data_IF_991556536392
#
_entry.id   IF_991556536392
#
_cell.length_a   1.000
_cell.length_b   1.000
_cell.length_c   1.000
_cell.angle_alpha   90.00
_cell.angle_beta   90.00
_cell.angle_gamma   90.00
#
_symmetry.space_group_name_H-M   'P 1'
#
loop_
_entity.id
_entity.type
_entity.pdbx_description
1 polymer ?
#
# COMPACT_ATOMS: atom_id res chain seq x y z
N UNK A 1 6.82 15.91 -20.79
CA UNK A 1 7.13 15.70 -19.40
C UNK A 1 6.12 15.76 -18.38
N UNK A 2 4.72 14.25 -17.77
CA UNK A 2 4.48 14.65 -17.22
C UNK A 2 4.94 15.75 -15.46
N UNK A 3 4.46 16.04 -14.78
CA UNK A 3 4.83 17.37 -13.86
C UNK A 3 4.24 16.34 -12.98
N UNK A 4 4.98 15.97 -11.92
CA UNK A 4 4.86 15.12 -10.36
C UNK A 4 4.23 16.71 -9.66
N UNK A 5 3.19 17.29 -10.33
CA UNK A 5 2.75 18.41 -9.37
C UNK A 5 1.91 17.54 -8.51
N UNK A 6 2.27 16.88 -7.06
CA UNK A 6 1.50 17.46 -5.62
C UNK A 6 2.78 16.70 -4.93
N UNK A 7 4.37 17.08 -4.94
CA UNK A 7 4.78 16.75 -3.93
C UNK A 7 4.47 17.63 -3.34
N UNK A 8 3.26 17.27 -1.66
CA UNK A 8 3.03 17.80 -1.16
C UNK A 8 4.36 18.64 -0.08
N UNK A 9 4.34 19.39 0.46
CA UNK A 9 5.30 19.75 1.30
C UNK A 9 5.23 18.99 2.75
N UNK A 10 4.99 18.23 2.62
CA UNK A 10 5.01 17.23 3.79
C UNK A 10 5.27 15.87 3.20
N UNK A 11 5.24 15.57 2.32
CA UNK A 11 5.85 13.79 2.42
C UNK A 11 4.43 12.93 1.93
N UNK A 12 4.40 11.49 1.59
CA UNK A 12 3.49 10.76 1.29
C UNK A 12 2.77 10.11 2.58
N UNK A 13 1.17 10.15 2.77
CA UNK A 13 0.95 9.38 3.63
C UNK A 13 0.58 7.66 3.00
N UNK A 14 -0.06 6.89 3.78
CA UNK A 14 0.30 5.39 3.10
C UNK A 14 -0.18 5.18 1.78
N UNK A 15 -1.64 5.58 1.55
CA UNK A 15 -2.54 5.52 0.65
C UNK A 15 -1.88 6.52 -0.22
N UNK A 16 -1.83 7.30 0.14
CA UNK A 16 -0.44 8.25 -1.24
C UNK A 16 0.19 7.94 -1.47
N UNK A 17 1.35 7.30 -0.97
CA UNK A 17 2.85 6.28 -1.94
C UNK A 17 2.46 5.60 -2.67
N UNK A 18 1.03 4.24 -2.30
CA UNK A 18 0.94 3.48 -3.35
C UNK A 18 -0.11 4.24 -4.51
N UNK A 19 -0.59 4.91 -4.29
CA UNK A 19 -1.24 5.67 -5.31
C UNK A 19 -0.30 6.15 -6.59
N UNK A 20 0.67 6.46 -5.72
CA UNK A 20 1.82 7.71 -6.54
C UNK A 20 2.52 6.73 -7.18
N UNK A 21 3.10 5.17 -6.25
CA UNK A 21 3.78 4.25 -6.94
C UNK A 21 2.95 3.59 -8.63
N UNK A 22 1.70 3.63 -7.98
CA UNK A 22 0.68 2.52 -9.56
C UNK A 22 0.56 3.49 -10.38
N UNK A 23 0.01 4.54 -10.29
CA UNK A 23 -0.38 5.87 -11.17
C UNK A 23 0.85 5.82 -12.08
N UNK A 24 2.39 5.54 -11.56
CA UNK A 24 3.54 5.92 -12.19
C UNK A 24 3.59 4.82 -13.27
N UNK A 25 3.38 3.52 -12.75
CA UNK A 25 2.85 2.23 -13.61
C UNK A 25 1.70 2.02 -14.22
N UNK A 26 0.96 3.25 -14.82
CA UNK A 26 -0.34 3.43 -15.53
C UNK A 26 -1.70 2.55 -14.72
N UNK A 27 -1.26 2.34 -13.50
CA UNK A 27 -2.81 1.63 -12.78
C UNK A 27 -3.19 2.54 -11.64
N UNK A 28 -4.32 2.91 -11.98
CA UNK A 28 -5.41 4.11 -11.20
C UNK A 28 -5.74 3.53 -9.79
N UNK A 29 -4.80 3.97 -8.45
CA UNK A 29 -5.94 3.75 -7.18
C UNK A 29 -7.15 4.58 -6.80
N UNK A 30 -7.68 3.95 -6.19
CA UNK A 30 -8.60 4.93 -5.20
C UNK A 30 -7.48 5.85 -3.94
N UNK A 31 -8.17 7.07 -3.47
CA UNK A 31 -7.53 7.91 -2.21
C UNK A 31 -7.38 6.95 -1.17
N UNK A 32 -7.71 6.34 -0.34
CA UNK A 32 -7.61 6.08 0.88
C UNK A 32 -7.55 4.47 0.96
N UNK A 33 -6.58 3.96 1.91
CA UNK A 33 -6.09 2.57 2.02
C UNK A 33 -7.55 1.32 1.97
N UNK A 34 -8.99 2.05 2.80
CA UNK A 34 -10.11 1.13 2.75
C UNK A 34 -10.09 1.05 1.25
N UNK A 35 -10.31 2.53 0.21
CA UNK A 35 -10.72 2.45 -0.92
C UNK A 35 -9.76 1.77 -1.81
N UNK A 36 -8.62 1.28 -1.55
CA UNK A 36 -7.37 0.36 -2.32
C UNK A 36 -7.45 -0.88 -2.14
N UNK A 37 -8.49 -1.47 -1.33
CA UNK A 37 -8.24 -2.77 -1.14
C UNK A 37 -9.59 -3.60 -1.43
N UNK A 38 -11.06 -2.14 -1.57
CA UNK A 38 -12.00 -2.37 -2.09
C UNK A 38 -12.45 -2.69 -3.81
N UNK A 39 -11.16 -1.94 -4.28
CA UNK A 39 -10.92 -1.99 -5.85
C UNK A 39 -10.11 -2.72 -6.59
N UNK A 40 -9.37 -3.83 -5.73
CA UNK A 40 -8.45 -4.80 -6.38
C UNK A 40 -8.76 -6.32 -6.21
N UNK A 41 -8.27 -7.21 -7.05
CA UNK A 41 -8.57 -8.44 -6.82
C UNK A 41 -7.83 -8.83 -5.54
N UNK A 42 -8.48 -9.41 -4.60
CA UNK A 42 -8.25 -9.80 -2.92
C UNK A 42 -7.28 -11.27 -3.46
N UNK A 43 -5.89 -11.41 -2.80
CA UNK A 43 -4.92 -12.33 -2.80
C UNK A 43 -5.66 -13.18 -1.98
N UNK A 44 -6.09 -14.64 -2.36
CA UNK A 44 -6.15 -16.11 -1.26
C UNK A 44 -5.76 -15.83 -0.17
N UNK A 45 -6.34 -16.43 1.01
CA UNK A 45 -5.46 -16.61 2.22
C UNK A 45 -4.72 -18.45 2.03
N UNK A 46 -3.57 -18.21 2.32
CA UNK A 46 -2.48 -19.06 1.94
C UNK A 46 -1.87 -18.83 0.97
N UNK A 47 -2.53 -18.04 0.04
CA UNK A 47 -1.12 -17.82 -1.71
C UNK A 47 -0.17 -16.87 -1.19
N UNK A 48 0.54 -17.06 -1.54
CA UNK A 48 1.87 -16.30 -1.48
C UNK A 48 2.26 -15.03 -1.73
N UNK A 49 2.83 -13.84 -1.24
CA UNK A 49 2.67 -12.70 -1.80
C UNK A 49 3.44 -12.64 -2.73
N UNK A 50 3.32 -11.75 -3.94
CA UNK A 50 4.42 -11.59 -4.77
C UNK A 50 4.80 -10.18 -4.96
N UNK A 51 5.63 -9.95 -5.43
CA UNK A 51 5.63 -7.99 -5.57
C UNK A 51 5.22 -7.55 -5.89
N UNK A 52 4.89 -5.88 -5.61
CA UNK A 52 3.99 -5.58 -6.02
C UNK A 52 2.49 -5.45 -5.12
N UNK A 53 1.87 -6.60 -4.58
CA UNK A 53 1.18 -6.83 -3.80
C UNK A 53 0.87 -5.73 -2.57
N UNK A 54 -0.59 -5.35 -2.96
CA UNK A 54 0.28 -4.50 -1.27
C UNK A 54 -1.08 -4.90 -0.23
N UNK A 55 -0.27 -4.36 0.76
CA UNK A 55 -0.44 -5.23 2.07
C UNK A 55 -1.57 -4.56 2.67
N UNK A 56 -2.43 -4.36 3.80
CA UNK A 56 -3.14 -3.90 4.19
C UNK A 56 -3.60 -4.52 5.95
N UNK A 57 -3.84 -2.84 6.76
CA UNK A 57 -4.37 -3.62 8.06
C UNK A 57 -5.15 -2.42 8.88
N UNK A 58 -5.43 -3.38 9.48
CA UNK A 58 -6.90 -2.64 10.26
C UNK A 58 -8.32 -3.92 10.20
N UNK A 59 -9.07 -3.52 10.15
CA UNK A 59 -10.69 -4.63 10.15
C UNK A 59 -11.62 -4.62 8.95
N UNK A 60 -12.51 -5.03 8.71
CA UNK A 60 -13.14 -5.09 7.22
C UNK A 60 -13.55 -3.97 7.00
N UNK A 61 -14.19 -2.91 8.26
CA UNK A 61 -14.72 -1.99 7.99
C UNK A 61 -13.65 -0.09 8.25
N UNK A 62 -12.55 -0.74 8.40
CA UNK A 62 -11.31 0.82 8.81
C UNK A 62 -10.18 -0.12 8.93
N UNK A 63 -9.83 0.24 7.75
CA UNK A 63 -8.23 -0.88 7.08
C UNK A 63 -7.67 0.99 7.25
N UNK A 64 -6.83 1.22 8.15
CA UNK A 64 -5.65 2.33 8.34
C UNK A 64 -4.46 2.22 7.90
N UNK A 65 -3.92 1.43 7.13
CA UNK A 65 -2.72 0.99 6.29
C UNK A 65 -2.87 0.47 5.34
N UNK A 66 -2.01 0.60 4.74
CA UNK A 66 -1.69 0.22 3.90
C UNK A 66 -0.44 0.37 3.14
N UNK A 67 0.59 -1.06 2.60
CA UNK A 67 1.72 -0.79 2.11
C UNK A 67 2.07 -1.74 0.69
N UNK A 68 3.27 -1.59 0.41
CA UNK A 68 3.83 -2.03 -1.33
C UNK A 68 4.75 -3.16 -0.44
N UNK A 69 4.61 -4.90 -0.63
CA UNK A 69 4.85 -5.34 -0.65
C UNK A 69 6.23 -5.73 -1.62
N UNK A 70 7.52 -5.36 -1.21
CA UNK A 70 8.66 -6.19 -1.97
C UNK A 70 9.43 -6.90 -1.94
N UNK A 71 9.06 -7.94 -1.92
CA UNK A 71 9.38 -9.38 -1.42
C UNK A 71 10.34 -10.07 -0.49
N UNK A 72 10.64 -11.02 -0.22
CA UNK A 72 11.68 -11.79 1.45
C UNK A 72 11.34 -11.03 2.81
N UNK A 73 9.54 -10.92 2.68
CA UNK A 73 9.20 -10.59 3.88
C UNK A 73 8.83 -8.96 3.87
N UNK A 74 9.10 -8.27 3.34
CA UNK A 74 9.60 -6.65 3.46
C UNK A 74 8.74 -5.95 2.71
N UNK A 75 8.19 -4.73 2.94
CA UNK A 75 7.25 -3.73 2.28
C UNK A 75 7.88 -2.28 2.41
N UNK A 76 7.63 -1.84 1.29
CA UNK A 76 7.80 -0.67 1.58
C UNK A 76 6.90 0.57 1.87
N UNK A 77 6.51 1.55 2.73
CA UNK A 77 5.63 2.04 3.67
C UNK A 77 6.11 3.23 4.30
N UNK A 78 4.90 4.25 3.70
CA UNK A 78 4.71 5.87 4.33
C UNK A 78 4.14 5.97 5.70
N UNK A 79 4.74 5.45 7.62
CA UNK A 79 4.06 5.35 8.31
C UNK A 79 3.14 6.63 8.85
N UNK A 80 2.63 7.24 7.84
CA UNK A 80 2.12 8.60 8.50
C UNK A 80 2.61 9.91 7.86
N UNK A 81 1.77 11.04 8.06
CA UNK A 81 2.15 12.52 7.16
C UNK A 81 3.45 12.98 7.97
N UNK A 82 4.47 13.29 7.35
CA UNK A 82 6.01 13.57 7.85
C UNK A 82 7.04 12.87 8.06
N UNK A 83 6.24 11.56 7.88
CA UNK A 83 7.61 10.56 8.69
C UNK A 83 7.75 9.68 6.63
N UNK A 84 9.60 9.79 6.88
CA UNK A 84 10.05 9.36 5.89
C UNK A 84 9.41 7.71 5.41
N UNK A 85 9.58 7.48 4.16
CA UNK A 85 9.38 5.82 3.38
C UNK A 85 10.72 5.55 3.76
N UNK A 86 10.27 3.94 4.40
CA UNK A 86 10.79 3.24 4.69
C UNK A 86 10.37 1.47 4.58
N UNK A 87 11.98 0.56 4.72
CA UNK A 87 11.29 -0.56 4.28
C UNK A 87 11.34 -0.86 5.72
N UNK A 88 10.14 -2.13 6.07
CA UNK A 88 9.99 -3.04 7.11
C UNK A 88 9.45 -4.34 6.65
N UNK A 89 9.49 -5.33 7.69
CA UNK A 89 9.19 -6.77 7.33
C UNK A 89 7.21 -6.16 7.35
N UNK A 90 6.77 -7.00 6.29
CA UNK A 90 5.19 -6.28 6.63
C UNK A 90 4.01 -7.40 7.56
N UNK A 91 5.43 -8.36 8.38
CA UNK A 91 4.40 -8.94 9.61
C UNK A 91 5.29 -9.25 10.56
N UNK A 92 4.91 -8.73 11.45
CA UNK A 92 5.63 -7.89 13.29
C UNK A 92 4.11 -8.88 14.36
N UNK A 93 5.18 -9.40 15.41
CA UNK A 93 4.05 -9.66 16.85
C UNK A 93 3.37 -8.66 17.05
N UNK A 94 2.09 -8.69 17.26
CA UNK A 94 0.86 -7.65 17.89
C UNK A 94 0.88 -7.07 16.02
N UNK A 95 0.50 -6.80 14.88
CA UNK A 95 0.47 -6.47 13.85
C UNK A 95 -1.40 -7.08 13.62
N UNK A 96 -2.30 -5.74 13.30
CA UNK A 96 -3.41 -6.06 12.52
C UNK A 96 -3.20 -6.43 11.21
N UNK A 97 -2.81 -7.12 10.70
CA UNK A 97 -2.16 -7.69 9.25
C UNK A 97 -4.17 -8.20 8.80
N UNK A 98 -4.66 -7.52 8.00
CA UNK A 98 -6.14 -7.90 7.43
C UNK A 98 -6.25 -8.88 6.34
N UNK A 99 -5.47 -8.34 5.08
CA UNK A 99 -5.36 -9.08 3.99
C UNK A 99 -4.32 -8.11 2.92
N UNK A 100 -4.55 -8.76 1.64
CA UNK A 100 -3.35 -8.36 0.61
C UNK A 100 -4.41 -8.23 -0.73
N UNK A 101 -4.34 -7.62 -1.60
CA UNK A 101 -4.58 -7.29 -3.24
C UNK A 101 -3.61 -7.07 -4.21
N UNK A 102 -3.78 -8.02 -5.53
CA UNK A 102 -2.96 -8.02 -6.77
C UNK A 102 -3.25 -6.78 -7.40
N UNK A 103 -2.99 -5.58 -7.26
CA UNK A 103 -3.71 -4.80 -8.78
C UNK A 103 -2.96 -5.48 -9.99
N UNK A 104 -4.10 -5.27 -10.35
CA UNK A 104 -3.64 -5.18 -12.03
C UNK A 104 -4.03 -4.11 -13.21
N UNK A 105 -3.63 -4.13 -14.18
CA UNK A 105 -3.57 -3.15 -15.54
C UNK A 105 -5.02 -3.37 -15.93
#
# INVERSE_FOLDING_TARGET
MRKFRELAEGGFDCSGLTRAAYQAAGIDLPRTAQTQYEAGPVVPPGEPLQIGDLVFYGTATNIHHVAIYIGNGQMITAPGRKKVVKISPYRWSGDDYFGATRPVA
#
